data_IF_250122450289
#
_entry.id   IF_250122450289
#
_cell.length_a   1.000
_cell.length_b   1.000
_cell.length_c   1.000
_cell.angle_alpha   90.00
_cell.angle_beta   90.00
_cell.angle_gamma   90.00
#
_symmetry.space_group_name_H-M   'P 1'
#
loop_
_entity.id
_entity.type
_entity.pdbx_description
1 polymer ?
#
# COMPACT_ATOMS: atom_id res chain seq x y z
N UNK A 1 7.88 26.87 3.59
CA UNK A 1 8.51 25.69 3.78
C UNK A 1 9.41 25.46 2.57
N UNK A 2 10.77 25.28 2.99
CA UNK A 2 12.13 25.48 1.92
C UNK A 2 11.95 23.32 1.43
N UNK A 3 11.43 23.14 0.55
CA UNK A 3 11.58 21.65 0.13
C UNK A 3 13.03 21.88 -0.95
N UNK A 4 13.46 20.23 -0.16
CA UNK A 4 15.14 20.14 -1.24
C UNK A 4 14.62 20.12 -2.39
N UNK A 5 15.18 20.73 -3.40
CA UNK A 5 15.65 20.30 -4.72
C UNK A 5 14.83 18.90 -5.37
N UNK A 6 15.94 18.11 -5.35
CA UNK A 6 15.87 16.96 -5.36
C UNK A 6 14.30 16.07 -5.16
N UNK A 7 13.81 16.91 -4.03
CA UNK A 7 12.45 16.21 -3.64
C UNK A 7 11.43 17.23 -4.32
N UNK A 8 11.59 18.22 -4.61
CA UNK A 8 10.39 19.32 -5.34
C UNK A 8 10.41 18.26 -6.85
N UNK A 9 11.64 17.87 -7.60
CA UNK A 9 12.08 17.52 -8.53
C UNK A 9 11.33 16.16 -8.90
N UNK A 10 11.95 15.23 -8.23
CA UNK A 10 10.57 14.10 -7.85
C UNK A 10 9.45 14.01 -7.75
N UNK A 11 8.93 14.80 -7.10
CA UNK A 11 7.28 15.04 -6.96
C UNK A 11 6.47 15.47 -7.90
N UNK A 12 7.14 16.49 -8.53
CA UNK A 12 6.71 17.47 -10.45
C UNK A 12 6.87 16.43 -10.39
N UNK A 13 7.88 15.95 -11.41
CA UNK A 13 8.05 14.60 -12.68
C UNK A 13 6.74 13.34 -12.38
N UNK A 14 6.55 12.93 -10.64
CA UNK A 14 5.78 12.01 -10.55
C UNK A 14 4.15 12.40 -11.20
N UNK A 15 3.77 13.67 -10.00
CA UNK A 15 2.67 14.07 -10.45
C UNK A 15 2.10 14.91 -11.63
N UNK A 16 3.15 15.11 -12.53
CA UNK A 16 3.29 15.72 -14.06
C UNK A 16 2.74 14.03 -15.07
N UNK A 17 3.51 12.94 -14.37
CA UNK A 17 3.30 11.67 -15.24
C UNK A 17 2.14 11.46 -14.67
N UNK A 18 0.83 11.42 -13.89
CA UNK A 18 0.10 11.26 -13.12
C UNK A 18 0.64 9.89 -12.57
N UNK A 19 1.51 9.50 -11.78
CA UNK A 19 1.86 8.48 -11.25
C UNK A 19 1.95 9.26 -9.49
N UNK A 20 1.50 8.22 -8.37
CA UNK A 20 1.88 8.57 -7.11
C UNK A 20 2.97 8.96 -6.54
N UNK A 21 4.24 10.20 -6.19
CA UNK A 21 4.98 9.93 -5.94
C UNK A 21 5.41 9.38 -4.69
N UNK A 22 6.77 8.93 -4.77
CA UNK A 22 6.94 7.98 -2.96
C UNK A 22 7.28 8.75 -1.92
N UNK A 23 7.96 10.23 -2.30
CA UNK A 23 9.03 10.85 -1.48
C UNK A 23 7.87 12.60 -1.97
N UNK A 24 8.10 13.53 -1.12
CA UNK A 24 7.26 14.88 -1.19
C UNK A 24 5.98 14.88 -1.13
N UNK A 25 5.27 13.50 -0.27
CA UNK A 25 3.65 13.38 0.04
C UNK A 25 3.01 14.11 1.06
N UNK A 26 4.01 14.67 2.35
CA UNK A 26 3.40 15.64 3.31
C UNK A 26 3.23 17.33 2.73
N UNK A 27 4.18 17.74 1.95
CA UNK A 27 4.07 19.06 0.84
C UNK A 27 2.98 19.21 -0.08
N UNK A 28 1.90 17.99 -0.41
CA UNK A 28 0.85 18.34 -1.32
C UNK A 28 -0.25 17.34 -0.67
N UNK A 29 -0.14 16.96 0.46
CA UNK A 29 -1.17 16.15 1.51
C UNK A 29 -2.20 17.45 1.26
N UNK A 30 -3.84 17.14 1.10
CA UNK A 30 -4.82 18.03 1.07
C UNK A 30 -5.94 17.22 1.45
N UNK A 31 -6.58 17.99 2.25
CA UNK A 31 -8.50 17.72 2.29
C UNK A 31 -8.56 15.52 2.95
N UNK A 32 -7.53 15.29 3.32
CA UNK A 32 -7.50 13.66 3.90
C UNK A 32 -6.71 13.88 5.76
N UNK A 33 -7.01 14.75 5.82
CA UNK A 33 -6.87 14.56 7.88
C UNK A 33 -7.81 13.56 8.60
N UNK A 34 -8.06 13.47 8.66
CA UNK A 34 -9.66 12.80 8.82
C UNK A 34 -9.52 11.77 8.61
N UNK A 35 -9.56 11.03 7.62
CA UNK A 35 -8.76 9.71 6.54
C UNK A 35 -7.70 9.23 7.44
N UNK A 36 -6.45 10.03 7.39
CA UNK A 36 -5.74 9.72 7.66
C UNK A 36 -5.48 9.41 9.32
N UNK A 37 -6.12 10.16 10.16
CA UNK A 37 -6.38 10.31 11.32
C UNK A 37 -6.87 9.06 11.91
N UNK A 38 -8.12 8.44 11.27
CA UNK A 38 -8.61 7.47 11.58
C UNK A 38 -7.57 5.93 11.26
N UNK A 39 -7.10 5.75 10.37
CA UNK A 39 -6.04 4.88 9.91
C UNK A 39 -4.83 4.67 10.91
N UNK A 40 -4.79 5.87 11.32
CA UNK A 40 -3.59 5.91 12.41
C UNK A 40 -4.02 5.39 13.64
N UNK A 41 -5.22 5.71 13.90
CA UNK A 41 -5.64 4.99 15.34
C UNK A 41 -5.84 3.57 15.24
N UNK A 42 -6.25 3.01 14.09
CA UNK A 42 -6.02 1.88 13.33
C UNK A 42 -4.57 1.14 14.04
N UNK A 43 -3.59 1.66 12.94
CA UNK A 43 -2.20 1.31 13.65
C UNK A 43 -1.90 1.20 15.02
N UNK A 44 -2.12 2.07 15.48
CA UNK A 44 -2.05 2.30 17.33
C UNK A 44 -2.72 0.70 18.04
N UNK A 45 -4.01 0.39 17.31
CA UNK A 45 -4.51 -0.95 17.79
C UNK A 45 -3.81 -2.33 17.48
N UNK A 46 -3.12 -1.96 16.06
CA UNK A 46 -2.37 -3.22 15.69
C UNK A 46 -1.12 -3.34 16.75
N UNK A 47 -0.19 -1.77 16.80
CA UNK A 47 0.54 -1.54 17.55
C UNK A 47 0.76 -2.85 19.32
N UNK A 48 -0.38 -2.46 19.53
CA UNK A 48 -0.79 -3.37 20.87
C UNK A 48 -1.74 -4.78 21.22
N UNK A 49 -1.38 -5.66 19.43
CA UNK A 49 -1.83 -6.79 19.69
C UNK A 49 -2.64 -7.29 18.54
N UNK A 50 -3.58 -5.94 18.69
CA UNK A 50 -4.94 -6.27 17.57
C UNK A 50 -4.75 -6.71 15.85
N UNK A 51 -5.67 -6.53 15.56
CA UNK A 51 -5.15 -6.57 14.04
C UNK A 51 -6.71 -5.35 13.61
N UNK A 52 -6.98 -4.59 11.99
CA UNK A 52 -7.09 -4.19 11.54
C UNK A 52 -7.75 -4.48 10.08
N UNK A 53 -9.00 -4.13 9.08
CA UNK A 53 -9.18 -4.17 8.16
C UNK A 53 -10.03 -3.28 7.75
N UNK A 54 -9.55 -2.50 6.47
CA UNK A 54 -10.14 -1.56 6.16
C UNK A 54 -10.53 -1.44 4.26
N UNK A 55 -11.55 -1.01 4.10
CA UNK A 55 -11.70 -0.56 2.75
C UNK A 55 -11.28 0.81 2.48
N UNK A 56 -10.58 1.21 1.19
CA UNK A 56 -10.59 2.67 1.09
C UNK A 56 -11.65 2.77 -0.62
N UNK A 57 -12.34 3.10 -0.60
CA UNK A 57 -13.49 3.31 -2.18
C UNK A 57 -13.65 4.55 -2.31
N UNK A 58 -13.16 4.50 -3.39
CA UNK A 58 -13.04 5.85 -4.67
C UNK A 58 -13.31 6.08 -5.58
N UNK A 59 -13.46 6.96 -6.74
CA UNK A 59 -13.45 6.56 -7.93
C UNK A 59 -12.15 6.55 -8.86
N UNK A 60 -11.78 6.48 -9.89
CA UNK A 60 -10.56 6.56 -10.41
C UNK A 60 -9.95 8.26 -10.24
N UNK A 61 -8.57 7.90 -9.82
CA UNK A 61 -8.28 9.43 -9.41
C UNK A 61 -8.70 9.96 -8.35
N UNK A 62 -8.95 9.54 -7.22
CA UNK A 62 -9.91 9.95 -6.74
C UNK A 62 -8.36 10.15 -5.11
N UNK A 63 -7.50 9.93 -5.44
CA UNK A 63 -6.45 10.26 -4.70
C UNK A 63 -6.45 8.49 -3.10
N UNK A 64 -6.74 7.32 -3.80
CA UNK A 64 -6.74 6.34 -2.86
C UNK A 64 -5.17 5.86 -2.89
N UNK A 65 -4.80 5.26 -4.04
CA UNK A 65 -3.25 5.42 -3.54
C UNK A 65 -2.45 6.90 -3.52
N UNK A 66 -2.91 7.86 -3.28
CA UNK A 66 -1.96 8.18 -2.45
C UNK A 66 -2.37 8.63 -1.31
N UNK A 67 -3.23 8.21 -0.69
CA UNK A 67 -3.48 8.24 0.74
C UNK A 67 -2.91 6.48 1.33
N UNK A 68 -3.15 5.89 0.65
CA UNK A 68 -2.26 4.24 0.75
C UNK A 68 -0.51 4.81 1.14
N UNK A 69 -0.15 5.78 -0.17
CA UNK A 69 1.48 5.51 0.14
C UNK A 69 1.83 6.96 1.29
N UNK A 70 0.75 7.83 1.82
CA UNK A 70 0.94 8.38 2.75
C UNK A 70 0.97 7.70 4.00
N UNK A 71 0.03 6.93 4.16
CA UNK A 71 -0.12 5.81 5.61
C UNK A 71 1.20 4.94 5.44
N UNK A 72 1.84 4.58 4.40
CA UNK A 72 2.98 3.74 4.67
C UNK A 72 3.77 4.61 4.60
N UNK A 73 4.07 5.94 4.51
CA UNK A 73 5.17 6.57 5.27
C UNK A 73 5.00 7.11 6.82
N UNK A 74 3.61 7.08 7.07
CA UNK A 74 3.40 7.57 8.23
C UNK A 74 4.07 5.76 9.35
N UNK A 75 3.16 5.08 9.11
CA UNK A 75 3.41 3.65 9.74
C UNK A 75 4.80 3.01 9.90
N UNK A 76 5.53 3.21 8.76
CA UNK A 76 7.29 2.98 8.62
C UNK A 76 8.11 4.08 9.92
N UNK A 77 7.36 5.68 9.75
CA UNK A 77 8.06 6.34 10.90
C UNK A 77 7.65 5.52 11.99
N UNK A 78 6.73 5.03 12.87
CA UNK A 78 6.07 4.17 13.44
C UNK A 78 6.29 2.63 14.26
N UNK A 79 7.86 2.72 13.04
CA UNK A 79 8.43 1.60 13.20
C UNK A 79 7.35 -0.02 12.65
N UNK A 80 6.77 -0.14 11.89
CA UNK A 80 6.16 -0.85 11.08
C UNK A 80 6.59 -1.57 10.15
N UNK A 81 6.70 -2.68 9.36
CA UNK A 81 6.93 -2.66 7.92
C UNK A 81 5.61 -3.40 7.20
N UNK A 82 6.01 -2.57 6.00
CA UNK A 82 4.72 -2.33 5.14
C UNK A 82 5.34 -3.34 3.82
N UNK A 83 4.30 -4.16 3.64
CA UNK A 83 4.13 -5.00 2.41
C UNK A 83 2.63 -4.24 1.18
N UNK A 84 3.24 -4.23 0.13
CA UNK A 84 2.37 -3.90 -0.69
C UNK A 84 2.08 -4.90 -2.44
N UNK A 85 1.04 -4.97 -2.80
CA UNK A 85 0.91 -5.26 -3.98
C UNK A 85 -0.37 -4.79 -4.81
N UNK A 86 -0.34 -4.57 -6.16
CA UNK A 86 -1.62 -4.34 -7.11
C UNK A 86 -1.76 -5.50 -7.42
N UNK A 87 -3.53 -6.20 -7.26
CA UNK A 87 -3.74 -6.84 -8.13
C UNK A 87 -3.78 -6.77 -9.66
N UNK A 88 -3.85 -7.76 -9.72
CA UNK A 88 -3.86 -7.88 -11.74
C UNK A 88 -4.13 -9.16 -11.99
N UNK A 89 -4.79 -9.73 -13.90
CA UNK A 89 -4.72 -10.83 -14.00
C UNK A 89 -4.18 -11.97 -13.55
N UNK A 90 -2.71 -11.67 -13.06
CA UNK A 90 -1.69 -12.81 -12.61
C UNK A 90 -1.57 -12.88 -11.32
N UNK A 91 -2.08 -11.82 -10.49
CA UNK A 91 -1.87 -11.72 -8.72
C UNK A 91 -3.77 -11.16 -8.51
N UNK A 92 -4.09 -12.33 -7.74
CA UNK A 92 -5.16 -12.30 -6.96
C UNK A 92 -5.25 -12.84 -5.38
N UNK A 93 -6.35 -12.93 -4.74
CA UNK A 93 -6.08 -13.77 -3.47
C UNK A 93 -6.00 -14.83 -3.62
N UNK A 94 -6.95 -15.47 -4.39
CA UNK A 94 -7.31 -16.77 -4.29
C UNK A 94 -7.20 -17.45 -5.71
N UNK A 95 -6.32 -18.23 -6.62
CA UNK A 95 -6.49 -19.18 -7.89
C UNK A 95 -6.04 -20.32 -7.37
N UNK A 96 -5.43 -20.92 -9.20
CA UNK A 96 -5.77 -22.56 -9.15
C UNK A 96 -4.28 -22.37 -9.84
N UNK A 97 -3.55 -21.48 -10.20
CA UNK A 97 -2.35 -21.41 -11.02
C UNK A 97 -0.95 -20.44 -10.90
N UNK A 98 -0.99 -20.62 -9.05
CA UNK A 98 -0.15 -19.42 -8.67
C UNK A 98 -0.23 -18.12 -8.47
N UNK A 99 -1.79 -17.91 -8.31
CA UNK A 99 -2.09 -16.66 -8.53
C UNK A 99 -2.16 -15.92 -7.01
N UNK A 100 -2.79 -16.62 -6.35
CA UNK A 100 -2.79 -16.32 -4.96
C UNK A 100 -0.90 -16.38 -4.31
N UNK A 101 -0.13 -17.09 -5.18
CA UNK A 101 1.19 -17.24 -4.69
C UNK A 101 1.91 -16.12 -4.98
N UNK A 102 1.48 -15.56 -6.33
CA UNK A 102 2.19 -14.41 -7.01
C UNK A 102 1.83 -12.85 -6.40
N UNK A 103 0.70 -13.14 -5.69
CA UNK A 103 0.32 -11.62 -4.60
C UNK A 103 0.94 -11.97 -3.45
N UNK A 104 1.28 -12.72 -2.75
CA UNK A 104 2.65 -13.46 -2.06
C UNK A 104 3.59 -12.90 -2.08
N UNK A 105 4.42 -13.30 -3.50
CA UNK A 105 5.49 -12.39 -4.01
C UNK A 105 5.51 -11.59 -4.26
N UNK A 106 4.81 -10.98 -4.53
CA UNK A 106 5.09 -9.22 -4.69
C UNK A 106 5.22 -8.45 -3.04
N UNK A 107 3.55 -8.96 -2.58
CA UNK A 107 3.66 -8.46 -1.44
C UNK A 107 5.45 -8.58 -0.06
N UNK A 108 6.03 -9.68 -0.03
CA UNK A 108 7.34 -10.13 0.47
C UNK A 108 8.98 -9.46 -0.55
N UNK A 109 8.38 -9.09 -1.54
CA UNK A 109 9.44 -8.75 -2.46
C UNK A 109 9.32 -6.80 -2.19
N UNK A 110 8.02 -6.34 -1.70
CA UNK A 110 7.94 -4.63 -1.44
C UNK A 110 7.71 -4.75 0.12
N UNK A 111 8.61 -5.55 0.75
CA UNK A 111 8.41 -5.69 2.09
C UNK A 111 9.19 -4.58 2.93
N UNK A 112 8.95 -3.48 3.25
CA UNK A 112 9.61 -2.10 3.10
C UNK A 112 9.77 -1.83 5.12
N UNK A 113 10.43 -1.32 5.21
CA UNK A 113 10.89 -0.74 6.45
C UNK A 113 11.37 0.67 6.23
N UNK A 114 11.44 1.57 7.80
CA UNK A 114 11.93 3.28 7.85
C UNK A 114 13.06 3.43 6.66
N UNK A 115 14.11 2.10 7.25
CA UNK A 115 15.62 1.87 6.69
C UNK A 115 15.77 1.79 4.92
N UNK A 116 14.26 0.86 4.90
CA UNK A 116 14.71 0.51 3.22
C UNK A 116 13.30 0.68 2.81
N UNK A 117 13.02 1.81 2.80
CA UNK A 117 11.70 2.28 1.95
C UNK A 117 10.97 1.25 0.74
N UNK A 118 12.13 1.39 -0.20
CA UNK A 118 11.89 0.66 -1.43
C UNK A 118 11.49 -0.62 -1.60
N UNK A 119 12.15 -1.25 -0.31
CA UNK A 119 11.23 -2.68 -0.90
C UNK A 119 12.25 -3.61 -0.48
N UNK A 120 12.17 -4.94 -0.28
CA UNK A 120 13.38 -6.27 -0.31
C UNK A 120 14.03 -5.85 0.94
N UNK A 121 13.13 -5.51 2.18
CA UNK A 121 13.73 -5.21 3.58
C UNK A 121 14.00 -6.66 4.18
N UNK A 122 13.24 -7.35 3.85
CA UNK A 122 13.48 -9.74 4.54
C UNK A 122 14.83 -9.22 4.86
N UNK A 123 16.02 -9.15 4.21
CA UNK A 123 17.11 -9.91 4.91
C UNK A 123 17.85 -8.89 5.43
N UNK A 124 17.49 -7.62 5.55
CA UNK A 124 17.85 -6.73 6.76
C UNK A 124 17.11 -7.00 8.10
N UNK A 125 15.69 -7.19 7.74
CA UNK A 125 15.09 -7.73 9.11
C UNK A 125 15.48 -8.99 9.46
N UNK A 126 16.42 -9.39 8.99
CA UNK A 126 17.08 -11.07 9.66
C UNK A 126 17.84 -10.86 10.14
N UNK A 127 19.16 -10.20 9.48
CA UNK A 127 19.98 -9.59 10.39
C UNK A 127 19.80 -9.10 11.11
N UNK A 128 19.38 -7.64 11.32
CA UNK A 128 19.03 -7.31 12.11
C UNK A 128 18.34 -7.71 13.56
N UNK A 129 17.15 -8.58 13.13
CA UNK A 129 16.83 -9.54 14.49
C UNK A 129 17.64 -10.54 15.30
N UNK A 130 18.02 -10.97 14.42
CA UNK A 130 19.84 -11.71 15.09
C UNK A 130 20.89 -10.83 15.60
N UNK A 131 21.41 -9.37 15.09
CA UNK A 131 21.99 -8.64 16.10
C UNK A 131 21.66 -8.01 17.34
N UNK A 132 19.67 -7.52 17.07
CA UNK A 132 19.49 -7.45 18.26
C UNK A 132 19.46 -8.06 19.47
N UNK A 133 19.22 -9.58 19.11
CA UNK A 133 18.91 -10.86 20.15
C UNK A 133 20.19 -11.37 20.87
N UNK A 134 21.62 -10.96 20.07
CA UNK A 134 22.72 -11.20 20.23
C UNK A 134 23.11 -9.78 21.49
N UNK A 135 22.57 -8.70 20.89
CA UNK A 135 22.86 -7.63 21.91
C UNK A 135 22.20 -7.47 23.08
N UNK A 136 20.89 -8.39 23.05
CA UNK A 136 20.03 -8.10 24.25
C UNK A 136 20.57 -9.41 25.20
N UNK A 137 21.27 -10.75 24.93
CA UNK A 137 21.65 -11.63 25.62
C UNK A 137 23.28 -10.95 26.37
N UNK A 138 24.19 -10.37 25.19
CA UNK A 138 24.89 -9.98 26.20
C UNK A 138 24.77 -9.08 27.20
N UNK A 139 23.99 -8.07 26.92
CA UNK A 139 23.48 -6.92 28.23
C UNK A 139 22.99 -7.83 29.26
N UNK A 140 22.25 -8.98 29.37
CA UNK A 140 21.77 -9.47 30.22
C UNK A 140 23.23 -10.57 30.77
N UNK A 141 23.63 -11.20 30.16
CA UNK A 141 24.55 -11.53 30.55
C UNK A 141 26.42 -11.58 30.99
N UNK A 142 26.42 -10.04 30.79
CA UNK A 142 27.59 -9.57 30.83
C UNK A 142 28.50 -10.03 30.14
N UNK A 143 28.54 -11.03 29.04
CA UNK A 143 29.08 -11.80 28.34
C UNK A 143 29.70 -10.90 26.69
N UNK A 144 31.26 -11.16 26.80
CA UNK A 144 31.55 -9.99 25.52
C UNK A 144 31.37 -11.09 24.35
N UNK A 145 31.20 -10.01 22.82
CA UNK A 145 31.25 -10.72 21.38
C UNK A 145 31.92 -12.18 21.20
N UNK A 146 33.28 -12.16 22.06
CA UNK A 146 34.04 -12.95 21.67
C UNK A 146 33.93 -14.40 22.46
N UNK A 147 32.90 -13.94 23.86
CA UNK A 147 33.32 -15.11 24.95
C UNK A 147 32.29 -16.16 24.23
N UNK A 148 33.26 -17.72 24.07
CA UNK A 148 32.55 -18.91 23.80
C UNK A 148 30.83 -18.95 24.55
N UNK A 149 30.62 -18.63 26.01
CA UNK A 149 29.48 -19.08 26.19
C UNK A 149 28.24 -18.20 25.71
N UNK A 150 28.54 -16.49 25.04
CA UNK A 150 27.74 -16.31 24.29
C UNK A 150 26.93 -16.84 23.23
N UNK A 151 27.13 -17.91 22.41
CA UNK A 151 26.52 -18.65 21.31
C UNK A 151 25.60 -19.36 22.18
N UNK A 152 25.51 -20.37 22.51
CA UNK A 152 24.77 -21.06 23.59
C UNK A 152 23.47 -20.43 24.02
N UNK A 153 23.71 -19.19 24.56
CA UNK A 153 22.76 -18.32 25.10
C UNK A 153 22.07 -17.57 24.01
N UNK A 154 22.41 -17.19 23.05
CA UNK A 154 21.62 -16.50 21.46
C UNK A 154 21.19 -17.88 21.15
N UNK A 155 21.59 -18.61 20.87
CA UNK A 155 20.70 -19.70 20.32
C UNK A 155 19.51 -20.08 21.31
N UNK A 156 19.81 -20.56 22.69
CA UNK A 156 18.45 -20.40 23.33
C UNK A 156 17.38 -19.32 23.30
N UNK A 157 18.08 -18.41 23.10
CA UNK A 157 17.27 -17.07 23.24
C UNK A 157 15.99 -16.99 21.70
N UNK A 158 16.85 -17.15 20.96
CA UNK A 158 16.01 -17.32 19.10
C UNK A 158 14.94 -18.72 19.64
N UNK A 159 15.72 -19.92 19.89
CA UNK A 159 14.65 -21.02 19.87
C UNK A 159 13.52 -20.64 20.91
N UNK A 160 13.46 -19.96 21.98
CA UNK A 160 12.36 -19.14 22.57
C UNK A 160 11.35 -18.48 21.38
N UNK A 161 12.00 -17.37 21.16
CA UNK A 161 11.61 -16.91 20.63
C UNK A 161 10.35 -17.51 19.07
N UNK A 162 11.50 -18.20 18.45
CA UNK A 162 11.07 -19.10 17.57
C UNK A 162 9.78 -19.94 18.34
N UNK A 163 10.44 -20.70 19.17
CA UNK A 163 8.96 -21.42 20.24
C UNK A 163 7.40 -21.06 20.18
N UNK A 164 7.61 -19.94 20.40
CA UNK A 164 5.96 -19.41 20.23
C UNK A 164 5.26 -19.18 18.79
N UNK A 165 5.92 -19.57 17.86
CA UNK A 165 5.41 -19.32 16.65
C UNK A 165 4.97 -21.02 16.18
N UNK A 166 5.07 -21.85 16.73
CA UNK A 166 5.26 -23.14 16.80
C UNK A 166 3.70 -23.32 16.69
N UNK A 167 2.97 -22.82 17.64
CA UNK A 167 1.19 -23.28 17.86
C UNK A 167 0.26 -23.17 16.65
N UNK A 168 0.92 -22.16 15.60
CA UNK A 168 0.38 -20.91 14.62
C UNK A 168 0.73 -22.17 13.51
N UNK A 169 -0.29 -22.34 12.50
CA UNK A 169 -0.61 -22.88 11.51
C UNK A 169 0.88 -22.78 10.88
N UNK A 170 1.77 -23.77 10.58
CA UNK A 170 2.97 -24.13 9.81
C UNK A 170 3.90 -23.05 9.91
N UNK A 171 3.65 -23.26 11.82
CA UNK A 171 4.64 -22.80 12.37
C UNK A 171 6.12 -23.19 12.48
N UNK A 172 5.71 -24.44 12.74
CA UNK A 172 6.70 -25.44 13.03
C UNK A 172 7.97 -25.22 11.76
N UNK A 173 7.83 -25.19 10.57
CA UNK A 173 8.35 -24.87 9.29
C UNK A 173 9.27 -23.67 9.32
N UNK A 174 8.54 -22.66 9.59
CA UNK A 174 8.61 -21.42 9.61
C UNK A 174 9.67 -21.04 10.17
N UNK A 175 9.86 -21.40 11.57
CA UNK A 175 10.33 -21.71 13.07
C UNK A 175 11.91 -22.04 12.48
N UNK A 176 12.09 -23.30 11.76
CA UNK A 176 13.19 -24.06 11.64
C UNK A 176 13.82 -23.54 10.74
N UNK A 177 12.96 -22.72 9.26
CA UNK A 177 13.98 -22.46 8.58
C UNK A 177 14.24 -20.24 9.02
N UNK A 178 13.74 -20.23 10.28
CA UNK A 178 14.27 -18.95 10.85
C UNK A 178 15.64 -19.34 11.55
N UNK A 179 16.25 -20.62 12.68
CA UNK A 179 16.93 -21.28 13.22
C UNK A 179 18.07 -21.65 11.94
N UNK A 180 17.20 -22.09 10.76
CA UNK A 180 18.81 -22.34 9.46
C UNK A 180 19.14 -21.31 9.29
N UNK A 181 18.61 -20.24 9.09
CA UNK A 181 19.15 -18.95 8.61
C UNK A 181 20.20 -18.36 9.74
N UNK A 182 19.61 -18.18 10.92
CA UNK A 182 20.34 -18.26 12.15
C UNK A 182 21.70 -18.63 11.73
N UNK A 183 21.92 -19.79 12.00
CA UNK A 183 23.03 -21.05 11.83
C UNK A 183 23.94 -20.70 10.66
N UNK A 184 23.35 -20.41 9.35
CA UNK A 184 23.94 -19.67 8.34
C UNK A 184 24.60 -18.34 8.50
N UNK A 185 23.93 -17.41 9.31
CA UNK A 185 24.13 -16.56 9.61
C UNK A 185 25.73 -16.24 10.56
N UNK A 186 25.24 -17.03 11.38
CA UNK A 186 27.30 -17.26 12.07
C UNK A 186 27.84 -18.17 11.50
N UNK A 187 27.59 -18.73 10.62
CA UNK A 187 28.99 -19.35 9.96
C UNK A 187 29.12 -18.28 8.90
N UNK A 188 28.64 -17.75 8.32
CA UNK A 188 29.30 -16.73 7.37
C UNK A 188 28.53 -17.74 5.94
N UNK A 189 27.65 -18.34 5.80
CA UNK A 189 27.05 -19.41 5.18
C UNK A 189 26.13 -18.21 3.88
N UNK A 190 26.37 -17.77 3.37
CA UNK A 190 25.57 -16.40 2.52
C UNK A 190 24.70 -17.74 1.10
N UNK A 191 25.16 -18.82 1.12
CA UNK A 191 24.62 -19.69 0.44
C UNK A 191 23.02 -20.33 0.79
N UNK A 192 23.25 -20.69 2.19
CA UNK A 192 22.48 -21.45 2.59
C UNK A 192 21.22 -20.13 3.03
N UNK A 193 22.03 -19.13 3.53
CA UNK A 193 20.79 -17.74 3.76
C UNK A 193 20.13 -17.54 2.46
N UNK A 194 20.73 -17.47 1.60
CA UNK A 194 19.80 -17.09 0.06
C UNK A 194 18.78 -17.78 0.12
N UNK A 195 19.18 -19.38 -0.32
CA UNK A 195 17.97 -20.52 -0.38
C UNK A 195 17.22 -20.58 0.82
N UNK A 196 17.49 -19.90 2.20
CA UNK A 196 15.73 -19.84 3.02
C UNK A 196 15.50 -18.38 2.74
N UNK A 197 16.20 -17.28 2.33
CA UNK A 197 15.42 -16.23 1.72
C UNK A 197 13.97 -16.53 0.30
N UNK A 198 15.04 -17.58 -0.46
CA UNK A 198 14.12 -17.88 -1.57
C UNK A 198 12.80 -18.94 -1.21
N UNK A 199 12.68 -19.54 -0.38
CA UNK A 199 11.75 -20.05 0.32
C UNK A 199 10.78 -19.03 1.38
N UNK A 200 11.63 -18.09 1.72
CA UNK A 200 10.20 -16.84 3.00
C UNK A 200 9.62 -15.99 1.46
N UNK A 201 10.30 -15.91 0.24
CA UNK A 201 9.73 -15.54 -0.88
C UNK A 201 9.12 -16.12 -1.51
N UNK A 202 8.69 -17.60 -1.18
CA UNK A 202 7.32 -18.31 -2.34
C UNK A 202 8.09 -18.70 -3.56
N UNK A 203 9.19 -18.74 -3.51
CA UNK A 203 10.32 -19.03 -4.87
C UNK A 203 10.17 -20.20 -5.26
N UNK A 204 10.26 -21.54 -4.35
CA UNK A 204 10.27 -22.93 -4.40
C UNK A 204 8.98 -23.52 -5.31
N UNK A 205 9.43 -24.32 -6.57
CA UNK A 205 8.66 -24.44 -7.10
C UNK A 205 7.74 -25.86 -6.60
N UNK A 206 8.76 -26.74 -5.54
CA UNK A 206 8.12 -27.57 -5.54
C UNK A 206 8.48 -28.30 -4.12
N UNK A 207 8.17 -29.38 -3.70
CA UNK A 207 8.47 -29.47 -1.87
C UNK A 207 9.84 -30.39 -2.52
N UNK A 208 10.32 -31.32 -3.32
CA UNK A 208 11.33 -32.15 -3.82
C UNK A 208 12.79 -31.06 -3.66
N UNK A 209 12.44 -29.44 -4.84
CA UNK A 209 13.13 -28.80 -4.34
C UNK A 209 13.57 -28.31 -3.14
N UNK A 210 12.74 -28.56 -1.83
CA UNK A 210 12.70 -27.28 -0.93
C UNK A 210 13.52 -28.40 -0.02
N UNK A 211 13.09 -29.96 0.13
CA UNK A 211 13.69 -31.02 0.67
C UNK A 211 15.24 -31.05 0.71
N UNK A 212 15.63 -30.89 -0.71
CA UNK A 212 16.98 -31.01 -0.86
C UNK A 212 17.48 -30.06 -0.90
N UNK A 213 17.49 -28.99 -0.79
CA UNK A 213 18.04 -27.59 -0.43
C UNK A 213 18.54 -27.14 1.05
N UNK A 214 17.19 -27.22 1.89
CA UNK A 214 16.91 -26.99 2.95
C UNK A 214 16.13 -28.01 4.14
N UNK A 215 15.61 -29.03 3.15
CA UNK A 215 15.71 -30.40 4.23
C UNK A 215 13.93 -30.13 4.57
N UNK A 216 13.67 -29.29 4.32
CA UNK A 216 11.63 -28.72 4.65
C UNK A 216 10.83 -29.61 3.61
N UNK A 217 9.80 -30.26 4.01
CA UNK A 217 8.95 -31.14 2.91
C UNK A 217 7.58 -30.15 2.51
N UNK A 218 7.76 -28.38 2.69
CA UNK A 218 6.51 -28.33 2.69
C UNK A 218 7.27 -26.70 1.69
N UNK A 219 6.32 -26.08 0.74
CA UNK A 219 6.27 -24.62 0.06
C UNK A 219 4.80 -23.63 0.04
N UNK A 220 5.39 -22.75 0.05
CA UNK A 220 4.11 -21.51 0.31
C UNK A 220 3.28 -21.89 -0.99
N UNK A 221 1.95 -21.81 -0.90
CA UNK A 221 0.95 -22.08 -1.75
C UNK A 221 -0.39 -21.28 -2.12
N UNK A 222 -1.16 -21.46 -3.04
CA UNK A 222 -2.52 -20.26 -3.09
C UNK A 222 -3.23 -20.41 -1.77
N UNK A 223 -2.90 -21.64 -1.27
CA UNK A 223 -4.11 -21.79 -0.02
C UNK A 223 -3.98 -20.97 1.04
N UNK A 224 -2.42 -21.57 0.83
CA UNK A 224 -2.19 -21.11 2.46
C UNK A 224 -1.21 -19.76 2.80
N UNK A 225 -0.36 -19.07 1.62
CA UNK A 225 0.37 -17.85 1.98
C UNK A 225 -0.80 -17.19 3.05
N UNK A 226 -1.45 -16.92 3.05
CA UNK A 226 -2.08 -15.86 4.67
C UNK A 226 -1.77 -16.23 5.69
N UNK A 227 -1.79 -17.67 5.72
CA UNK A 227 -1.00 -17.92 6.82
C UNK A 227 0.74 -18.00 7.68
N UNK A 228 1.10 -17.48 6.55
CA UNK A 228 2.79 -17.17 6.20
C UNK A 228 2.36 -15.65 6.51
N UNK A 229 1.76 -15.26 6.53
CA UNK A 229 1.59 -13.74 6.69
C UNK A 229 1.71 -12.92 8.30
N UNK A 230 0.32 -14.19 8.49
CA UNK A 230 -0.26 -13.98 10.17
C UNK A 230 1.38 -14.29 10.96
N UNK A 231 2.15 -15.26 10.64
CA UNK A 231 3.43 -15.92 10.99
C UNK A 231 4.46 -14.96 10.65
N UNK A 232 4.68 -13.89 10.03
CA UNK A 232 5.22 -12.74 9.75
C UNK A 232 5.17 -11.69 10.58
N UNK A 233 3.93 -11.65 10.70
CA UNK A 233 3.26 -10.32 11.80
C UNK A 233 3.73 -10.79 13.14
N UNK A 234 3.48 -12.02 13.09
CA UNK A 234 4.37 -12.33 14.66
C UNK A 234 5.32 -11.92 15.27
N UNK A 235 6.42 -12.79 13.81
CA UNK A 235 7.81 -12.69 14.13
C UNK A 235 8.09 -11.13 14.15
N UNK A 236 7.49 -10.34 13.24
CA UNK A 236 7.81 -9.12 13.27
C UNK A 236 7.71 -8.31 14.68
N UNK A 237 6.95 -8.81 15.42
CA UNK A 237 7.02 -7.91 15.90
C UNK A 237 8.09 -8.70 17.35
N UNK A 238 8.62 -10.11 17.38
CA UNK A 238 9.20 -10.57 17.97
C UNK A 238 10.96 -9.76 18.01
N UNK A 239 11.24 -9.40 16.59
CA UNK A 239 12.42 -8.88 16.13
C UNK A 239 11.81 -7.15 15.93
N UNK A 240 11.41 -6.61 16.99
CA UNK A 240 11.15 -5.47 17.24
C UNK A 240 10.37 -4.60 16.95
N UNK A 241 9.70 -4.54 15.71
CA UNK A 241 8.61 -4.14 14.62
C UNK A 241 7.62 -3.68 16.06
N UNK A 242 6.82 -2.86 14.90
CA UNK A 242 5.53 -2.56 16.10
C UNK A 242 4.45 -3.44 15.54
N UNK A 243 4.47 -3.94 14.18
CA UNK A 243 3.46 -4.80 13.45
C UNK A 243 3.52 -4.85 12.02
N UNK A 244 2.87 -5.46 10.94
CA UNK A 244 2.52 -5.18 10.01
C UNK A 244 1.36 -4.80 9.36
N UNK A 245 1.60 -3.55 8.22
CA UNK A 245 0.74 -3.46 7.67
C UNK A 245 1.24 -4.03 5.90
N UNK A 246 -0.48 -4.20 5.21
CA UNK A 246 -0.67 -5.06 4.22
C UNK A 246 -1.78 -3.88 3.39
N UNK A 247 -1.07 -3.62 2.10
CA UNK A 247 -1.55 -2.40 1.21
C UNK A 247 -2.32 -3.38 0.20
N UNK A 248 -2.92 -3.49 -0.56
CA UNK A 248 -3.28 -4.04 -1.77
C UNK A 248 -4.63 -3.13 -2.18
N UNK A 249 -3.76 -2.81 -3.73
CA UNK A 249 -4.84 -1.65 -4.21
C UNK A 249 -5.36 -2.72 -5.56
N UNK A 250 -6.17 -2.12 -6.37
CA UNK A 250 -6.41 -2.52 -7.55
C UNK A 250 -7.44 -3.53 -7.69
N UNK A 251 -8.41 -3.72 -6.27
CA UNK A 251 -9.47 -4.40 -6.10
C UNK A 251 -10.66 -4.62 -7.81
N UNK A 252 -10.45 -3.88 -7.87
CA UNK A 252 -10.99 -3.81 -9.72
C UNK A 252 -10.84 -5.27 -10.80
N UNK A 253 -9.58 -5.54 -10.06
CA UNK A 253 -9.21 -6.96 -10.93
C UNK A 253 -9.88 -8.03 -10.47
N UNK A 254 -10.07 -8.31 -9.32
CA UNK A 254 -11.02 -8.88 -8.44
C UNK A 254 -12.56 -9.25 -9.59
N UNK A 255 -13.15 -7.32 -9.60
CA UNK A 255 -14.33 -7.51 -9.92
C UNK A 255 -14.52 -7.90 -11.66
N UNK A 256 -13.03 -7.78 -12.34
CA UNK A 256 -12.88 -8.02 -13.54
C UNK A 256 -13.05 -9.41 -14.05
N UNK A 257 -12.70 -10.43 -13.14
CA UNK A 257 -12.79 -11.81 -12.84
C UNK A 257 -14.07 -12.69 -13.89
N UNK A 258 -13.91 -12.90 -15.37
CA UNK A 258 -15.32 -13.17 -16.20
C UNK A 258 -16.28 -14.55 -15.54
N UNK A 259 -15.10 -15.11 -14.38
CA UNK A 259 -15.74 -16.96 -14.18
C UNK A 259 -16.56 -16.30 -12.46
N UNK A 260 -17.79 -16.57 -12.05
CA UNK A 260 -18.68 -16.15 -10.78
C UNK A 260 -17.71 -17.13 -10.14
N UNK A 261 -17.32 -17.95 -10.25
CA UNK A 261 -16.86 -19.27 -8.77
C UNK A 261 -15.31 -18.95 -8.71
N UNK A 262 -14.60 -18.56 -9.20
CA UNK A 262 -13.46 -17.52 -9.47
C UNK A 262 -13.66 -16.36 -8.52
N UNK A 263 -14.15 -15.30 -9.21
CA UNK A 263 -14.21 -14.23 -7.93
C UNK A 263 -15.29 -14.62 -7.16
N UNK A 264 -15.86 -15.76 -6.70
CA UNK A 264 -16.42 -16.03 -5.43
C UNK A 264 -15.56 -16.46 -4.26
N UNK A 265 -14.30 -17.54 -4.73
CA UNK A 265 -13.49 -17.52 -3.44
C UNK A 265 -12.59 -16.53 -3.75
N UNK A 266 -12.01 -15.83 -4.38
CA UNK A 266 -11.64 -14.24 -3.79
C UNK A 266 -11.94 -13.35 -2.79
N UNK A 267 -13.58 -13.86 -3.09
CA UNK A 267 -14.34 -12.93 -2.04
C UNK A 267 -14.37 -13.62 -0.57
N UNK A 268 -14.46 -14.50 -0.49
CA UNK A 268 -14.14 -15.78 0.43
C UNK A 268 -12.87 -15.62 1.11
N UNK A 269 -11.49 -15.40 0.56
CA UNK A 269 -10.31 -14.96 0.72
C UNK A 269 -10.41 -13.62 1.66
N UNK A 270 -11.21 -12.76 1.09
CA UNK A 270 -11.01 -11.15 1.43
C UNK A 270 -11.99 -11.66 3.18
N UNK A 271 -13.11 -12.20 3.02
CA UNK A 271 -13.96 -13.19 4.23
C UNK A 271 -13.06 -13.60 5.46
N UNK A 272 -12.30 -14.19 5.08
CA UNK A 272 -11.23 -15.11 6.00
C UNK A 272 -11.18 -14.07 6.36
N UNK A 273 -9.68 -13.28 5.81
CA UNK A 273 -8.77 -12.21 6.18
C UNK A 273 -9.95 -11.03 7.49
N UNK A 274 -10.92 -10.97 7.04
CA UNK A 274 -11.60 -10.23 7.74
C UNK A 274 -11.42 -10.66 9.09
N UNK A 275 -12.85 -11.96 8.93
CA UNK A 275 -13.29 -12.29 10.23
C UNK A 275 -11.94 -13.19 10.97
N UNK A 276 -10.39 -13.09 10.17
CA UNK A 276 -9.39 -13.27 11.80
C UNK A 276 -9.19 -11.86 12.41
N UNK A 277 -9.33 -11.42 11.14
CA UNK A 277 -8.69 -9.85 11.77
C UNK A 277 -9.56 -9.26 13.00
N UNK A 278 -11.49 -9.55 12.82
CA UNK A 278 -12.44 -8.86 13.79
C UNK A 278 -11.99 -10.21 15.13
N UNK A 279 -12.15 -11.43 15.01
CA UNK A 279 -11.99 -12.44 15.93
C UNK A 279 -10.41 -12.72 16.84
N UNK A 280 -9.81 -11.77 16.18
CA UNK A 280 -8.26 -12.06 17.08
C UNK A 280 -7.44 -12.95 16.65
N UNK A 281 -7.83 -13.64 15.21
CA UNK A 281 -7.01 -14.65 15.17
C UNK A 281 -5.88 -14.09 14.43
N UNK A 282 -6.10 -12.87 13.68
CA UNK A 282 -4.86 -12.38 13.38
C UNK A 282 -4.15 -11.26 14.56
N UNK A 283 -2.85 -11.28 14.67
CA UNK A 283 -2.20 -10.35 15.73
C UNK A 283 -1.31 -9.64 14.86
N UNK A 284 -1.04 -7.92 15.35
CA UNK A 284 0.39 -7.40 14.92
C UNK A 284 0.08 -7.04 13.72
N UNK A 285 -1.20 -7.14 12.61
CA UNK A 285 -1.55 -7.19 11.31
C UNK A 285 -2.59 -6.28 11.22
N UNK A 286 -2.49 -5.63 10.25
CA UNK A 286 -3.77 -4.29 9.71
C UNK A 286 -3.66 -4.69 7.91
N UNK A 287 -4.65 -4.83 7.44
CA UNK A 287 -4.74 -4.71 5.92
C UNK A 287 -5.88 -3.33 5.46
N UNK A 288 -5.57 -2.89 4.60
CA UNK A 288 -5.88 -1.97 3.47
C UNK A 288 -6.26 -2.26 2.54
N UNK A 289 -7.59 -2.02 1.73
CA UNK A 289 -7.72 -3.10 0.47
C UNK A 289 -8.51 -1.41 -0.35
N UNK A 290 -8.09 -1.04 -1.55
CA UNK A 290 -8.61 -0.44 -2.40
C UNK A 290 -9.38 -0.30 -3.76
N UNK A 291 -10.24 -0.28 -3.78
CA UNK A 291 -11.38 -0.03 -5.01
C UNK A 291 -12.18 0.67 -4.93
N UNK A 292 -13.17 1.08 -6.30
CA UNK A 292 -13.84 1.94 -6.81
C UNK A 292 -15.19 1.56 -6.45
N UNK A 293 -16.25 2.64 -6.35
CA UNK A 293 -17.55 2.03 -5.94
C UNK A 293 -18.07 1.11 -6.98
N UNK A 294 -17.82 0.56 -7.84
CA UNK A 294 -18.54 -0.08 -8.97
C UNK A 294 -18.10 -1.45 -8.47
N UNK A 295 -16.61 -1.82 -7.57
CA UNK A 295 -16.16 -2.89 -7.77
C UNK A 295 -16.48 -3.59 -6.18
N UNK A 296 -16.75 -2.56 -5.37
CA UNK A 296 -18.08 -2.80 -3.90
C UNK A 296 -19.00 -3.06 -4.11
N UNK A 297 -20.27 -2.32 -4.78
CA UNK A 297 -21.26 -2.00 -4.71
C UNK A 297 -22.36 -2.68 -5.81
N UNK A 298 -21.67 -3.70 -6.68
CA UNK A 298 -21.98 -4.05 -8.05
C UNK A 298 -23.06 -5.35 -7.63
N UNK A 299 -23.72 -5.34 -7.41
CA UNK A 299 -25.16 -6.38 -6.68
C UNK A 299 -24.84 -8.07 -7.35
N UNK A 300 -24.43 -8.09 -8.69
CA UNK A 300 -23.84 -9.19 -9.22
C UNK A 300 -22.56 -9.53 -9.24
N UNK A 301 -21.18 -8.72 -9.65
CA UNK A 301 -20.36 -8.77 -9.32
C UNK A 301 -19.10 -8.00 -8.54
N UNK A 302 -19.48 -7.55 -7.61
CA UNK A 302 -19.01 -6.30 -6.91
C UNK A 302 -18.73 -7.36 -5.66
N UNK A 303 -18.02 -6.71 -4.63
CA UNK A 303 -17.94 -7.56 -3.19
C UNK A 303 -18.95 -7.65 -2.47
N UNK A 304 -20.42 -6.61 -2.87
CA UNK A 304 -21.77 -7.20 -2.34
C UNK A 304 -22.18 -7.82 -3.03
N UNK A 305 -22.17 -8.32 -4.03
CA UNK A 305 -22.77 -9.32 -4.23
C UNK A 305 -22.40 -11.25 -3.82
N UNK A 306 -21.51 -11.24 -3.12
CA UNK A 306 -21.39 -11.74 -1.68
C UNK A 306 -21.87 -11.71 -0.45
N UNK A 307 -22.85 -12.21 -0.22
CA UNK A 307 -23.86 -12.10 1.27
C UNK A 307 -22.97 -11.96 2.57
N UNK A 308 -22.32 -12.90 2.84
CA UNK A 308 -21.41 -12.32 4.21
C UNK A 308 -20.59 -11.84 4.02
N UNK A 309 -20.13 -11.10 2.90
CA UNK A 309 -19.51 -9.62 2.75
C UNK A 309 -20.13 -8.62 2.96
N UNK A 310 -21.25 -8.56 2.15
CA UNK A 310 -22.17 -7.34 2.20
C UNK A 310 -22.86 -7.03 3.71
N UNK A 311 -23.31 -8.27 4.12
CA UNK A 311 -24.13 -7.93 5.72
C UNK A 311 -23.04 -7.24 7.10
N UNK A 312 -21.59 -7.40 6.51
CA UNK A 312 -20.74 -6.91 6.99
C UNK A 312 -20.15 -5.88 7.00
N UNK A 313 -20.21 -5.48 5.09
CA UNK A 313 -19.41 -4.19 4.97
C UNK A 313 -20.32 -3.01 4.92
N UNK A 314 -21.43 -3.59 4.41
CA UNK A 314 -22.93 -2.32 4.45
C UNK A 314 -22.59 -1.34 4.82
N UNK A 315 -22.91 -0.23 4.58
CA UNK A 315 -23.38 1.01 5.13
C UNK A 315 -24.49 0.81 6.43
N UNK A 316 -24.18 1.41 7.41
CA UNK A 316 -24.89 2.02 8.58
C UNK A 316 -26.54 3.21 7.87
N UNK A 317 -27.58 2.83 8.57
CA UNK A 317 -28.09 3.43 7.93
C UNK A 317 -28.25 5.20 8.28
N UNK A 318 -27.33 5.88 8.87
CA UNK A 318 -26.89 6.97 9.01
C UNK A 318 -25.87 7.39 7.81
N UNK A 319 -25.15 6.27 7.24
CA UNK A 319 -23.92 6.92 6.48
C UNK A 319 -24.23 7.80 5.28
N UNK A 320 -25.07 7.82 4.79
CA UNK A 320 -25.74 9.00 4.09
C UNK A 320 -25.32 10.59 4.41
N UNK A 321 -25.87 10.33 5.82
CA UNK A 321 -25.81 12.32 6.65
C UNK A 321 -24.51 12.35 7.43
N UNK A 322 -23.88 11.53 7.84
CA UNK A 322 -22.74 11.58 8.42
C UNK A 322 -21.72 10.98 8.02
N UNK A 323 -20.57 11.51 8.22
CA UNK A 323 -19.28 11.17 8.06
C UNK A 323 -18.69 10.01 9.05
N UNK A 324 -19.24 8.77 8.74
CA UNK A 324 -18.42 7.26 9.41
C UNK A 324 -16.81 6.58 9.67
N UNK A 325 -15.90 7.18 9.71
CA UNK A 325 -15.19 6.91 10.02
C UNK A 325 -14.13 5.61 10.78
N UNK A 326 -15.32 5.27 11.35
CA UNK A 326 -15.16 3.74 12.34
C UNK A 326 -15.80 2.79 11.38
N UNK A 327 -16.97 2.98 10.47
CA UNK A 327 -17.14 1.78 9.57
C UNK A 327 -15.84 1.04 9.04
N UNK A 328 -15.94 -0.47 8.50
CA UNK A 328 -14.54 -1.16 8.14
C UNK A 328 -14.82 -0.32 6.32
N UNK A 329 -15.34 0.52 5.80
CA UNK A 329 -15.38 0.73 4.61
C UNK A 329 -15.09 2.50 4.94
N UNK A 330 -13.81 2.85 4.35
CA UNK A 330 -13.87 4.51 4.00
C UNK A 330 -14.19 4.85 2.71
N UNK A 331 -15.03 5.58 2.34
CA UNK A 331 -15.55 6.50 1.20
C UNK A 331 -14.44 7.64 1.28
N UNK A 332 -13.83 7.75 0.31
CA UNK A 332 -13.24 8.92 -0.16
C UNK A 332 -14.10 9.71 -0.84
N UNK A 333 -14.60 10.98 -0.64
CA UNK A 333 -14.88 12.05 -0.73
C UNK A 333 -14.07 12.37 -2.26
N UNK A 334 -14.73 13.73 -3.28
CA UNK A 334 -13.95 14.52 -4.07
C UNK A 334 -13.31 15.61 -3.11
N UNK A 335 -12.28 16.09 -3.87
CA UNK A 335 -11.37 17.08 -2.62
C UNK A 335 -13.00 18.47 -3.27
N UNK A 336 -12.79 19.10 -1.91
CA UNK A 336 -13.73 20.76 -1.89
C UNK A 336 -12.91 21.60 -2.87
N UNK A 337 -13.84 22.22 -3.36
CA UNK A 337 -13.16 23.41 -3.99
C UNK A 337 -11.76 24.74 -3.20
N UNK A 338 -12.40 24.48 -2.25
CA UNK A 338 -10.90 25.01 -1.64
C UNK A 338 -9.80 24.91 -1.26
N UNK A 339 -10.15 22.96 -0.54
CA UNK A 339 -8.80 21.80 -0.79
C UNK A 339 -8.33 22.01 -2.43
N UNK A 340 -8.72 22.13 -3.70
CA UNK A 340 -7.95 21.95 -4.66
C UNK A 340 -7.53 23.02 -4.57
N UNK A 341 -7.48 24.65 -4.44
CA UNK A 341 -7.52 26.07 -4.66
C UNK A 341 -5.85 25.76 -3.23
N UNK A 342 -6.12 25.43 -2.23
CA UNK A 342 -4.96 24.90 -1.26
C UNK A 342 -3.70 23.97 -2.02
N UNK A 343 -4.33 23.35 -2.93
CA UNK A 343 -3.05 22.54 -3.55
C UNK A 343 -2.89 22.81 -4.97
N UNK A 344 -3.07 23.77 -5.13
CA UNK A 344 -2.74 24.72 -6.45
C UNK A 344 -1.72 25.23 -6.08
N UNK A 345 -1.91 26.04 -5.11
CA UNK A 345 -0.69 26.72 -4.27
C UNK A 345 0.13 26.43 -3.96
N UNK A 346 -0.09 24.96 -3.35
CA UNK A 346 1.38 24.00 -2.86
C UNK A 346 2.13 23.94 -4.10
N UNK A 347 1.17 23.35 -5.11
CA UNK A 347 2.18 23.07 -6.29
C UNK A 347 2.59 24.37 -7.03
N UNK A 348 2.42 25.83 -7.37
CA UNK A 348 3.07 26.27 -7.31
C UNK A 348 4.33 26.99 -7.09
N UNK A 349 4.04 26.99 -5.59
CA UNK A 349 5.17 27.11 -4.56
C UNK A 349 6.34 26.09 -4.85
N UNK A 350 6.04 24.73 -4.98
CA UNK A 350 6.63 24.17 -5.26
C UNK A 350 7.66 23.76 -6.40
N UNK A 351 7.07 24.11 -7.64
CA UNK A 351 7.38 25.04 -8.81
C UNK A 351 8.17 25.82 -9.01
N UNK A 352 7.66 27.16 -8.39
CA UNK A 352 8.74 28.38 -8.33
C UNK A 352 10.04 28.22 -7.49
N UNK A 353 10.12 27.34 -6.44
CA UNK A 353 10.96 26.96 -5.83
C UNK A 353 12.24 25.96 -6.59
N UNK A 354 11.70 25.24 -6.94
CA UNK A 354 12.05 23.91 -8.29
C UNK A 354 13.35 25.07 -9.05
N UNK A 355 12.58 25.70 -9.74
CA UNK A 355 13.49 26.29 -11.01
C UNK A 355 13.56 27.49 -10.78
N UNK A 356 13.57 27.86 -9.22
CA UNK A 356 14.30 29.29 -8.99
C UNK A 356 13.67 30.99 -9.59
N UNK A 357 12.40 30.67 -9.53
CA UNK A 357 12.02 32.44 -9.93
C UNK A 357 10.85 32.79 -9.18
N UNK A 358 10.67 34.03 -8.99
CA UNK A 358 9.26 34.35 -8.30
C UNK A 358 7.77 33.73 -8.91
N UNK A 359 7.21 33.93 -7.53
CA UNK A 359 5.99 33.29 -7.91
C UNK A 359 5.12 33.93 -9.13
N UNK A 360 4.98 33.31 -10.28
CA UNK A 360 3.59 34.71 -11.11
C UNK A 360 2.47 34.32 -11.34
N UNK A 361 2.02 33.39 -10.93
CA UNK A 361 0.84 32.98 -10.79
C UNK A 361 0.52 33.35 -9.90
N UNK A 362 -0.87 34.17 -9.70
CA UNK A 362 -1.72 35.05 -8.93
C UNK A 362 -2.84 34.35 -8.16
N UNK A 363 -2.97 34.65 -6.72
CA UNK A 363 -4.32 33.72 -6.03
C UNK A 363 -5.81 33.97 -7.48
N UNK A 364 -5.99 34.73 -7.95
CA UNK A 364 -6.98 35.20 -9.20
C UNK A 364 -6.67 34.13 -9.94
N UNK A 365 -5.70 33.92 -10.75
CA UNK A 365 -5.15 32.55 -11.81
C UNK A 365 -5.46 31.51 -11.63
N UNK A 366 -5.57 31.07 -10.00
CA UNK A 366 -5.65 29.97 -9.78
C UNK A 366 -7.15 30.12 -9.75
N UNK A 367 -7.67 30.55 -8.58
CA UNK A 367 -8.95 30.53 -8.41
C UNK A 367 -9.87 30.39 -10.10
N UNK A 368 -9.86 31.25 -11.33
CA UNK A 368 -10.09 31.07 -12.57
C UNK A 368 -9.46 29.78 -12.97
N UNK A 369 -8.48 29.25 -13.10
CA UNK A 369 -8.07 27.82 -13.52
C UNK A 369 -8.95 26.97 -12.48
N UNK A 370 -9.22 26.57 -11.35
CA UNK A 370 -10.10 25.70 -10.68
C UNK A 370 -11.63 26.23 -10.88
N UNK A 371 -12.39 27.24 -11.35
CA UNK A 371 -13.15 27.13 -11.83
C UNK A 371 -13.85 26.90 -13.12
N UNK A 372 -12.13 26.93 -13.76
CA UNK A 372 -12.52 26.57 -15.46
C UNK A 372 -12.94 25.01 -15.16
N UNK A 373 -11.99 24.28 -14.53
CA UNK A 373 -11.62 22.87 -14.11
C UNK A 373 -13.08 22.10 -13.72
N UNK A 374 -14.45 23.13 -12.73
CA UNK A 374 -14.99 22.61 -12.18
C UNK A 374 -16.89 22.88 -12.91
N UNK A 375 -15.96 23.83 -13.52
CA UNK A 375 -17.38 24.38 -14.74
C UNK A 375 -17.03 23.37 -15.94
N UNK A 376 -16.76 22.23 -15.90
CA UNK A 376 -16.57 21.03 -16.79
C UNK A 376 -17.66 20.51 -16.53
N UNK A 377 -18.74 20.36 -17.90
CA UNK A 377 -19.77 19.54 -17.64
C UNK A 377 -19.99 18.42 -16.99
N UNK A 378 -20.27 18.31 -15.66
CA UNK A 378 -19.95 17.00 -15.34
C UNK A 378 -19.05 17.06 -14.36
N UNK A 379 -18.71 18.10 -14.06
CA UNK A 379 -17.44 18.13 -12.80
C UNK A 379 -17.92 17.52 -11.96
N UNK A 380 -18.83 17.83 -11.16
CA UNK A 380 -19.72 17.60 -9.62
C UNK A 380 -19.56 15.79 -9.78
N UNK A 381 -19.68 15.56 -10.34
CA UNK A 381 -19.03 14.18 -10.78
C UNK A 381 -17.44 13.29 -11.21
N UNK A 382 -17.18 14.22 -11.92
CA UNK A 382 -16.06 13.18 -12.26
C UNK A 382 -14.34 14.33 -12.47
N UNK A 383 -14.53 15.05 -12.16
CA UNK A 383 -13.23 15.65 -11.64
C UNK A 383 -12.15 15.09 -10.83
N UNK A 384 -10.87 15.12 -11.01
CA UNK A 384 -10.31 13.93 -10.19
C UNK A 384 -9.07 14.64 -9.48
N UNK A 385 -8.85 14.66 -8.68
CA UNK A 385 -7.27 14.97 -8.52
C UNK A 385 -6.05 15.26 -9.42
N UNK A 386 -5.80 14.00 -9.90
CA UNK A 386 -5.03 13.90 -10.56
C UNK A 386 -4.44 14.36 -12.51
N UNK A 387 -6.06 14.67 -12.48
CA UNK A 387 -6.38 15.42 -14.08
C UNK A 387 -5.99 16.91 -13.38
N UNK A 388 -6.51 17.54 -12.73
CA UNK A 388 -6.06 18.96 -12.27
C UNK A 388 -4.76 19.05 -11.72
N UNK A 389 -4.58 18.34 -11.16
CA UNK A 389 -2.67 18.47 -10.80
C UNK A 389 -1.81 18.48 -11.96
N UNK A 390 -1.61 17.50 -13.14
CA UNK A 390 -1.66 17.40 -14.37
C UNK A 390 -1.34 18.67 -14.96
N UNK A 391 -2.88 19.33 -15.11
CA UNK A 391 -3.32 20.25 -16.02
C UNK A 391 -2.92 21.87 -15.29
N UNK A 392 -2.58 21.80 -14.11
CA UNK A 392 -1.95 22.90 -13.26
C UNK A 392 -0.27 22.86 -13.70
N UNK A 393 0.14 21.74 -13.58
CA UNK A 393 1.78 21.85 -13.63
C UNK A 393 2.06 21.81 -15.39
N UNK A 394 1.05 21.56 -16.29
CA UNK A 394 1.21 21.60 -17.39
C UNK A 394 1.31 23.76 -17.62
N UNK A 395 0.01 24.10 -17.18
CA UNK A 395 -0.16 25.46 -17.42
C UNK A 395 1.68 26.30 -16.72
N UNK A 396 1.73 25.83 -15.21
CA UNK A 396 3.30 26.45 -14.25
C UNK A 396 4.30 26.04 -15.44
N UNK A 397 4.30 24.78 -16.26
CA UNK A 397 5.63 24.94 -17.19
C UNK A 397 5.82 25.43 -18.56
N UNK A 398 4.57 25.62 -18.81
CA UNK A 398 4.19 26.77 -20.27
C UNK A 398 4.66 28.47 -19.60
N UNK A 399 4.03 28.67 -18.79
CA UNK A 399 4.55 30.37 -18.61
C UNK A 399 5.54 30.23 -17.07
N UNK A 400 6.20 29.58 -17.26
CA UNK A 400 7.69 29.64 -16.89
C UNK A 400 8.26 29.65 -18.21
N UNK A 401 8.66 28.63 -18.88
CA UNK A 401 9.08 28.06 -20.02
C UNK A 401 9.13 29.90 -21.62
N UNK A 402 7.83 30.39 -21.40
CA UNK A 402 7.44 31.70 -22.28
C UNK A 402 7.38 32.46 -21.56
N UNK A 403 8.21 33.41 -21.24
CA UNK A 403 8.22 35.14 -20.56
C UNK A 403 7.05 35.75 -21.62
N UNK A 404 5.97 36.18 -20.97
CA UNK A 404 5.33 36.92 -21.78
C UNK A 404 4.06 36.13 -21.92
N UNK A 405 3.56 35.04 -21.85
CA UNK A 405 2.16 34.71 -22.16
C UNK A 405 1.81 34.60 -20.43
N UNK A 406 0.01 35.01 -20.24
CA UNK A 406 0.18 35.01 -18.69
C UNK A 406 -1.12 33.92 -18.78
N UNK A 407 -1.06 33.51 -17.86
CA UNK A 407 -2.47 32.44 -17.49
C UNK A 407 -3.37 32.45 -17.83
N UNK A 408 -4.12 33.44 -17.49
CA UNK A 408 -5.52 33.72 -18.47
C UNK A 408 -5.51 33.58 -19.85
N UNK A 409 -4.02 33.62 -20.79
CA UNK A 409 -4.21 34.13 -21.86
C UNK A 409 -4.32 32.37 -22.16
N UNK A 410 -3.87 31.65 -21.76
CA UNK A 410 -3.71 30.30 -21.67
C UNK A 410 -4.57 29.42 -21.75
N UNK A 411 -5.69 30.32 -20.36
CA UNK A 411 -6.63 29.10 -19.58
C UNK A 411 -7.82 29.65 -20.60
N UNK A 412 -7.92 31.01 -21.68
CA UNK A 412 -8.68 31.16 -22.19
C UNK A 412 -8.18 30.88 -23.95
N UNK A 413 -7.24 29.86 -24.04
CA UNK A 413 -7.24 29.58 -25.61
C UNK A 413 -8.15 28.50 -25.96
N UNK A 414 -8.45 28.08 -27.36
CA UNK A 414 -8.70 27.00 -27.63
C UNK A 414 -8.50 25.60 -27.48
N UNK A 415 -7.46 25.51 -27.40
CA UNK A 415 -6.07 24.65 -27.21
C UNK A 415 -6.00 24.01 -25.89
N UNK A 416 -6.87 25.01 -24.99
CA UNK A 416 -6.95 24.81 -23.45
C UNK A 416 -8.45 23.85 -23.76
N UNK A 417 -9.52 24.15 -24.07
CA UNK A 417 -10.85 23.89 -24.26
C UNK A 417 -11.28 23.02 -25.01
N UNK A 418 -10.25 22.70 -26.35
CA UNK A 418 -9.91 21.32 -26.99
C UNK A 418 -9.13 19.80 -26.43
N UNK A 419 -8.58 20.25 -25.82
CA UNK A 419 -7.95 18.94 -24.71
C UNK A 419 -9.34 18.73 -24.02
N UNK A 420 -10.21 19.72 -23.46
CA UNK A 420 -11.09 19.30 -23.06
C UNK A 420 -12.14 18.35 -23.49
N UNK A 421 -12.45 18.50 -24.87
CA UNK A 421 -13.47 17.70 -25.30
C UNK A 421 -12.76 16.31 -26.47
N UNK A 422 -11.59 16.16 -26.27
CA UNK A 422 -11.01 14.81 -26.20
C UNK A 422 -11.63 13.97 -25.74
N UNK A 423 -11.03 14.23 -24.21
CA UNK A 423 -11.31 13.40 -22.81
C UNK A 423 -12.66 12.89 -22.67
N UNK A 424 -13.53 13.66 -23.56
CA UNK A 424 -14.90 13.23 -23.65
C UNK A 424 -15.21 12.02 -24.46
N UNK A 425 -14.42 12.26 -25.55
CA UNK A 425 -14.86 10.77 -26.64
C UNK A 425 -14.21 9.60 -26.20
N UNK A 426 -12.58 9.81 -25.71
CA UNK A 426 -12.41 8.46 -25.14
C UNK A 426 -13.02 7.80 -24.37
N UNK A 427 -13.57 8.35 -22.77
CA UNK A 427 -14.46 7.87 -21.64
C UNK A 427 -15.70 7.27 -22.38
N UNK A 428 -15.92 7.98 -23.85
CA UNK A 428 -17.73 7.72 -24.31
C UNK A 428 -17.44 6.46 -24.88
N UNK A 429 -16.10 5.80 -25.89
CA UNK A 429 -15.46 4.86 -26.64
C UNK A 429 -15.77 3.13 -25.37
N UNK A 430 -14.91 3.92 -24.29
CA UNK A 430 -14.73 2.79 -23.28
C UNK A 430 -16.15 2.20 -22.68
N UNK A 431 -17.43 2.79 -22.77
CA UNK A 431 -18.50 2.43 -22.60
C UNK A 431 -19.34 1.65 -23.29
N UNK A 432 -19.06 1.41 -25.01
CA UNK A 432 -19.34 0.79 -25.95
C UNK A 432 -18.81 -0.15 -25.84
N UNK A 433 -17.57 -1.13 -25.59
CA UNK A 433 -16.22 -2.00 -25.79
C UNK A 433 -17.33 -2.76 -24.65
N UNK A 434 -18.61 -2.49 -24.01
CA UNK A 434 -18.95 -3.66 -23.33
C UNK A 434 -19.89 -4.18 -23.94
N UNK A 435 -20.15 -4.52 -24.85
CA UNK A 435 -21.15 -4.88 -25.82
C UNK A 435 -20.57 -5.84 -27.30
N UNK A 436 -20.23 -6.62 -26.99
CA UNK A 436 -20.00 -7.88 -27.91
C UNK A 436 -19.33 -8.97 -27.22
N UNK A 437 -20.03 -10.26 -27.20
CA UNK A 437 -19.84 -11.47 -27.30
C UNK A 437 -19.85 -11.85 -25.33
#
# INVERSE_FOLDING_TARGET
>A
MKIPKRIAQALINSLKGGVVPRVGLPYVTVGRKDEIDALLRDVDIIADGGASFRFIVGKYGSGKSFLLQTIRNYVMAKNFVVVDADLSPERRLQGTRGQGLATYKELIRNMSTKTKPEGGALPLILDRWISSVQQEVMDSSGLGVTDPGLAPLVEKRISAVIGALNEMVHGFDFARLLTLYYKAHCAGDDETKAKVLKWFRGEYATKTEARQELGVNIVITDNDWYEYLKLFACFLKQAGYAGMLILIDELVNIYKIPNAITRQYNYEKILTMYNDAMQGKARYLGFILCGTPQCMEDPRRGVYSYEALRSRLAEGHFAGEHKDLLSPVIRLQPLTYEEMLILTEKLADIHAGLYDYPQIVTQQDMVDFIEIEFGRIGADTHITPREVIRDFIEVLDIVYQNPGISVRGLLGSDQFRYAQNAVKEEQTDDSLAEFEL
#
